data_IF_899125318501
#
_entry.id   IF_899125318501
#
_cell.length_a   1.000
_cell.length_b   1.000
_cell.length_c   1.000
_cell.angle_alpha   90.00
_cell.angle_beta   90.00
_cell.angle_gamma   90.00
#
_symmetry.space_group_name_H-M   'P 1'
#
loop_
_entity.id
_entity.type
_entity.pdbx_description
1 polymer ?
#
# COMPACT_ATOMS: atom_id res chain seq x y z
N UNK A 1 7.21 3.08 1.67
CA UNK A 1 5.90 2.11 2.28
C UNK A 1 4.73 2.85 2.65
N UNK A 2 5.10 4.72 3.41
CA UNK A 2 4.33 5.17 4.12
C UNK A 2 2.99 5.60 2.64
N UNK A 3 3.19 6.08 1.88
CA UNK A 3 2.28 6.06 1.23
C UNK A 3 1.51 4.51 0.30
N UNK A 4 2.14 3.59 0.46
CA UNK A 4 1.52 2.23 -0.13
C UNK A 4 0.66 1.90 0.96
N UNK A 5 1.01 2.18 2.41
CA UNK A 5 -0.38 1.88 3.47
C UNK A 5 -1.51 2.61 3.08
N UNK A 6 -1.31 4.07 3.24
CA UNK A 6 -2.34 4.69 3.01
C UNK A 6 -3.14 4.36 1.90
N UNK A 7 -2.26 4.13 0.70
CA UNK A 7 -3.11 3.53 -0.53
C UNK A 7 -3.49 2.11 -0.40
N UNK A 8 -3.35 1.06 0.55
CA UNK A 8 -3.94 0.28 0.68
C UNK A 8 -5.29 -0.07 1.69
N UNK A 9 -5.28 0.91 2.61
CA UNK A 9 -6.68 1.77 3.42
C UNK A 9 -7.28 2.31 2.75
N UNK A 10 -7.27 3.51 1.65
CA UNK A 10 -7.84 3.87 0.57
C UNK A 10 -8.84 2.67 -0.44
N UNK A 11 -7.82 1.62 -0.72
CA UNK A 11 -8.62 0.72 -0.90
C UNK A 11 -10.17 -0.04 -0.46
N UNK A 12 -9.46 -0.48 0.90
CA UNK A 12 -10.37 -0.81 1.31
C UNK A 12 -11.45 0.42 2.08
N UNK A 13 -11.48 1.51 2.23
CA UNK A 13 -12.39 2.41 2.66
C UNK A 13 -13.23 2.28 1.59
N UNK A 14 -12.58 2.40 -0.09
CA UNK A 14 -13.69 2.41 -1.23
C UNK A 14 -14.46 1.45 -1.12
N UNK A 15 -13.74 0.15 -1.46
CA UNK A 15 -14.90 -1.21 -0.90
C UNK A 15 -15.93 -1.15 -0.02
N UNK A 16 -15.96 -0.75 1.26
CA UNK A 16 -16.63 -0.22 2.30
C UNK A 16 -17.89 1.33 2.15
N UNK A 17 -17.59 1.60 0.98
CA UNK A 17 -18.20 2.60 0.68
C UNK A 17 -19.27 1.69 -0.71
N UNK A 18 -18.73 0.96 -1.50
CA UNK A 18 -19.38 0.33 -2.36
C UNK A 18 -20.51 -0.44 -1.35
N UNK A 19 -20.10 -1.13 -0.30
CA UNK A 19 -21.04 -1.59 0.50
C UNK A 19 -22.04 -0.87 0.89
N UNK A 20 -22.03 -0.22 1.73
CA UNK A 20 -23.00 0.81 1.79
C UNK A 20 -23.88 1.56 0.52
N UNK A 21 -23.59 1.44 -0.40
CA UNK A 21 -24.10 1.51 -1.75
C UNK A 21 -24.56 0.47 -2.43
N UNK A 22 -24.08 -0.56 -2.08
CA UNK A 22 -25.06 -1.93 -2.27
C UNK A 22 -26.22 -1.89 -1.49
N UNK A 23 -26.03 -1.44 -0.31
CA UNK A 23 -27.40 -1.65 0.88
C UNK A 23 -28.48 -1.22 0.22
N UNK A 24 -28.49 0.02 -0.35
CA UNK A 24 -28.72 1.28 -1.00
C UNK A 24 -29.64 0.84 -2.14
N UNK A 25 -29.26 -0.51 -2.76
CA UNK A 25 -29.78 -0.93 -3.84
C UNK A 25 -29.00 -0.46 -5.29
N UNK A 26 -27.99 0.15 -5.29
CA UNK A 26 -26.68 0.59 -5.87
C UNK A 26 -26.03 -1.24 -6.67
N UNK A 27 -26.18 -1.87 -8.12
CA UNK A 27 -25.58 -2.67 -7.76
C UNK A 27 -24.43 -2.80 -8.89
N UNK A 28 -24.30 -1.82 -9.74
CA UNK A 28 -23.24 -1.28 -10.39
C UNK A 28 -22.98 0.33 -10.46
N UNK A 29 -21.62 0.39 -10.84
CA UNK A 29 -20.83 1.83 -11.13
C UNK A 29 -20.75 1.78 -12.29
N UNK A 30 -20.47 2.93 -13.11
CA UNK A 30 -20.59 3.58 -14.08
C UNK A 30 -18.67 4.10 -14.50
N UNK A 31 -18.06 3.39 -14.93
CA UNK A 31 -16.77 3.94 -15.29
C UNK A 31 -16.44 3.78 -16.80
N UNK A 32 -15.25 4.22 -16.85
CA UNK A 32 -14.50 4.29 -18.36
C UNK A 32 -14.37 3.11 -18.40
N UNK A 33 -14.72 2.36 -19.88
CA UNK A 33 -14.64 0.96 -20.12
C UNK A 33 -12.87 0.87 -20.07
N UNK A 34 -12.15 2.01 -20.52
CA UNK A 34 -10.67 1.48 -20.34
C UNK A 34 -10.22 1.53 -18.87
N UNK A 35 -10.46 1.36 -17.95
CA UNK A 35 -10.63 1.74 -16.13
C UNK A 35 -10.98 -0.35 -16.05
N UNK A 36 -11.12 -0.70 -17.00
CA UNK A 36 -12.13 -2.32 -16.54
C UNK A 36 -10.76 -3.05 -16.34
N UNK A 37 -9.76 -3.35 -17.52
CA UNK A 37 -8.69 -4.03 -17.19
C UNK A 37 -8.14 -3.85 -15.81
N UNK A 38 -8.03 -2.58 -15.07
CA UNK A 38 -7.35 -2.06 -14.01
C UNK A 38 -8.48 -2.80 -12.79
N UNK A 39 -9.03 -2.68 -12.86
CA UNK A 39 -10.36 -3.61 -12.06
C UNK A 39 -10.17 -4.41 -11.88
N UNK A 40 -9.82 -6.15 -13.02
CA UNK A 40 -10.05 -7.05 -13.14
C UNK A 40 -8.46 -7.61 -12.98
N UNK A 41 -7.61 -6.82 -12.43
CA UNK A 41 -6.30 -6.92 -12.04
C UNK A 41 -6.32 -7.72 -11.09
N UNK A 42 -6.00 -9.11 -11.30
CA UNK A 42 -5.82 -10.22 -9.75
C UNK A 42 -4.45 -10.08 -8.90
N UNK A 43 -4.11 -10.91 -7.81
CA UNK A 43 -3.15 -11.03 -7.00
C UNK A 43 -1.99 -10.87 -7.82
N UNK A 44 -1.70 -11.58 -8.89
CA UNK A 44 -1.19 -12.35 -9.20
C UNK A 44 -0.52 -11.74 -10.35
N UNK A 45 -1.08 -10.85 -10.80
CA UNK A 45 -0.04 -9.70 -11.70
C UNK A 45 0.76 -8.49 -10.80
N UNK A 46 0.32 -8.68 -9.60
CA UNK A 46 1.46 -8.19 -8.56
C UNK A 46 2.99 -8.53 -8.20
N UNK A 47 2.58 -10.03 -8.54
CA UNK A 47 4.10 -11.09 -8.52
C UNK A 47 5.24 -10.55 -9.47
N UNK A 48 4.67 -10.17 -11.02
CA UNK A 48 5.45 -9.80 -12.58
C UNK A 48 5.21 -8.75 -12.56
N UNK A 49 6.58 -7.86 -12.34
CA UNK A 49 7.13 -6.99 -12.60
C UNK A 49 6.29 -6.65 -14.23
N UNK A 50 6.74 -7.57 -14.89
CA UNK A 50 6.81 -7.37 -16.69
C UNK A 50 5.11 -7.28 -17.01
N UNK A 51 4.30 -8.57 -16.36
CA UNK A 51 3.21 -8.73 -16.52
C UNK A 51 2.35 -6.93 -16.27
N UNK A 52 2.64 -6.54 -14.91
CA UNK A 52 2.13 -4.74 -14.58
C UNK A 52 2.59 -3.94 -15.69
N UNK A 53 3.80 -3.91 -16.35
CA UNK A 53 4.27 -3.15 -16.89
C UNK A 53 3.71 -3.23 -18.36
N UNK A 54 3.29 -4.33 -18.73
CA UNK A 54 2.09 -4.26 -19.94
C UNK A 54 0.88 -4.01 -20.27
N UNK A 55 0.28 -4.20 -19.04
CA UNK A 55 -0.90 -3.66 -18.60
C UNK A 55 -0.95 -2.03 -18.20
N UNK A 56 -0.28 -1.36 -17.63
CA UNK A 56 0.05 -0.56 -17.30
C UNK A 56 0.40 0.64 -19.25
N UNK A 57 1.29 -0.27 -19.86
CA UNK A 57 1.79 0.56 -20.72
C UNK A 57 0.57 0.61 -22.18
N UNK A 58 -0.24 -0.85 -22.12
CA UNK A 58 -1.43 -1.11 -22.83
C UNK A 58 -2.54 0.30 -22.24
N UNK A 59 -3.02 0.17 -21.13
CA UNK A 59 -3.43 1.30 -20.73
C UNK A 59 -3.65 2.62 -20.69
N UNK A 60 -2.09 3.10 -20.50
CA UNK A 60 -1.53 4.20 -21.77
C UNK A 60 -2.18 4.36 -22.81
N UNK A 61 -1.43 3.38 -23.23
CA UNK A 61 -1.68 4.10 -25.11
C UNK A 61 -3.08 3.90 -25.28
N UNK A 62 -4.14 3.34 -24.74
CA UNK A 62 -5.29 3.59 -24.75
C UNK A 62 -6.29 4.76 -24.18
N UNK A 63 -5.37 5.39 -23.52
CA UNK A 63 -5.78 6.70 -22.72
C UNK A 63 -5.26 7.70 -23.82
N UNK A 64 -4.04 7.89 -24.45
CA UNK A 64 -3.94 8.67 -25.41
C UNK A 64 -4.26 8.75 -26.80
N UNK A 65 -4.89 7.74 -27.07
CA UNK A 65 -5.90 7.44 -28.52
C UNK A 65 -6.79 7.87 -28.38
N UNK A 66 -7.87 7.69 -26.91
CA UNK A 66 -9.18 8.41 -27.11
C UNK A 66 -8.92 9.80 -27.61
N UNK A 67 -10.07 10.05 -28.03
CA UNK A 67 -10.48 11.85 -28.45
C UNK A 67 -10.97 12.21 -27.54
N UNK A 68 -10.58 13.36 -26.79
CA UNK A 68 -11.61 14.10 -26.02
C UNK A 68 -12.71 14.70 -26.44
N UNK A 69 -14.31 13.87 -25.47
CA UNK A 69 -15.04 13.96 -25.31
C UNK A 69 -16.08 12.36 -26.11
N UNK A 70 -15.17 11.58 -25.95
CA UNK A 70 -15.75 10.14 -26.64
C UNK A 70 -15.17 8.96 -25.89
N UNK A 71 -15.13 8.88 -24.77
CA UNK A 71 -14.94 8.46 -23.57
C UNK A 71 -16.00 7.07 -23.51
N UNK A 72 -15.70 6.12 -24.26
CA UNK A 72 -16.78 4.91 -23.81
C UNK A 72 -17.21 4.81 -21.92
N UNK A 73 -18.20 4.35 -21.76
CA UNK A 73 -18.66 4.17 -20.66
C UNK A 73 -18.81 2.73 -20.50
N UNK A 74 -18.66 1.73 -19.71
CA UNK A 74 -19.20 0.51 -19.28
C UNK A 74 -19.43 0.42 -17.68
N UNK A 75 -20.51 -0.37 -17.27
CA UNK A 75 -21.53 -1.04 -16.02
C UNK A 75 -20.16 -1.86 -15.67
N UNK A 76 -19.77 -1.51 -14.25
CA UNK A 76 -19.07 -2.13 -13.62
C UNK A 76 -19.37 -3.13 -12.65
N UNK A 77 -20.19 -4.58 -12.01
CA UNK A 77 -20.82 -5.24 -11.27
C UNK A 77 -20.06 -4.53 -9.50
N UNK A 78 -20.73 -3.90 -8.68
CA UNK A 78 -20.58 -3.83 -7.78
C UNK A 78 -19.95 -4.22 -6.91
N UNK A 79 -20.10 -5.84 -6.68
CA UNK A 79 -19.35 -7.19 -5.94
C UNK A 79 -17.93 -7.14 -6.78
N UNK A 80 -17.99 -6.97 -7.65
CA UNK A 80 -16.68 -7.53 -8.70
C UNK A 80 -15.47 -6.08 -8.19
N UNK A 81 -16.36 -5.01 -7.81
CA UNK A 81 -15.91 -4.00 -7.43
C UNK A 81 -15.19 -4.21 -6.23
N UNK A 82 -16.12 -4.43 -5.29
CA UNK A 82 -15.58 -4.90 -3.72
C UNK A 82 -14.38 -5.58 -4.10
N UNK A 83 -14.92 -7.00 -4.37
CA UNK A 83 -13.45 -7.70 -4.56
C UNK A 83 -12.81 -7.76 -4.75
N UNK A 84 -12.47 -6.57 -5.75
CA UNK A 84 -11.48 -6.77 -6.54
C UNK A 84 -10.47 -5.61 -5.62
N UNK A 85 -11.14 -4.26 -5.37
CA UNK A 85 -10.55 -3.81 -4.23
C UNK A 85 -9.86 -4.12 -2.63
N UNK A 86 -10.78 -5.07 -2.36
CA UNK A 86 -10.60 -5.80 -0.84
C UNK A 86 -9.28 -6.81 -1.16
N UNK A 87 -9.05 -7.64 -2.72
CA UNK A 87 -8.18 -8.39 -2.60
C UNK A 87 -7.09 -7.76 -2.81
N UNK A 88 -6.80 -6.81 -3.47
CA UNK A 88 -5.64 -5.70 -3.58
C UNK A 88 -5.06 -5.05 -2.15
N UNK A 89 -5.95 -4.40 -1.62
CA UNK A 89 -5.59 -4.11 -0.16
C UNK A 89 -4.87 -4.87 0.50
N UNK A 90 -5.41 -6.64 0.76
CA UNK A 90 -5.27 -7.50 1.25
C UNK A 90 -3.34 -8.06 1.12
N UNK A 91 -3.96 -8.22 -0.69
CA UNK A 91 -2.24 -8.24 -1.32
C UNK A 91 -1.31 -7.81 -0.89
N UNK A 92 -1.28 -6.04 -0.88
CA UNK A 92 -0.25 -4.97 -0.16
C UNK A 92 -0.40 -5.21 0.86
N UNK A 93 -1.35 -5.12 2.19
CA UNK A 93 -0.74 -5.57 3.18
C UNK A 93 0.08 -6.60 3.69
N UNK A 94 -0.26 -7.85 2.94
CA UNK A 94 0.23 -9.44 3.56
C UNK A 94 2.23 -9.30 2.68
N UNK A 95 1.75 -8.43 1.52
CA UNK A 95 3.45 -8.17 1.35
C UNK A 95 3.76 -7.57 1.89
N UNK A 96 3.66 -5.92 2.03
CA UNK A 96 4.53 -5.09 3.37
C UNK A 96 4.86 -6.00 4.66
N UNK A 97 4.10 -6.66 5.48
CA UNK A 97 3.97 -7.21 6.22
C UNK A 97 5.08 -8.37 6.41
N UNK A 98 5.26 -8.76 5.05
CA UNK A 98 6.15 -9.85 5.17
C UNK A 98 7.77 -9.68 4.61
N UNK A 99 7.77 -8.71 3.57
CA UNK A 99 8.85 -8.46 2.81
C UNK A 99 9.77 -6.58 2.87
N UNK A 100 8.90 -5.93 3.55
CA UNK A 100 9.62 -4.79 4.33
C UNK A 100 9.92 -4.93 5.40
N UNK A 101 9.04 -6.21 6.52
CA UNK A 101 9.82 -6.21 8.01
C UNK A 101 11.61 -6.60 8.21
N UNK A 102 11.92 -5.62 9.20
CA UNK A 102 13.52 -5.38 9.44
C UNK A 102 13.44 -5.57 10.80
N UNK A 103 14.39 -6.32 11.30
CA UNK A 103 14.75 -6.72 12.92
C UNK A 103 16.20 -6.36 13.27
N UNK A 104 16.20 -5.69 14.53
CA UNK A 104 18.12 -5.68 14.86
C UNK A 104 18.55 -6.72 15.32
N UNK A 105 17.70 -7.80 15.47
CA UNK A 105 18.33 -9.30 16.27
C UNK A 105 18.45 -8.85 17.86
N UNK A 106 18.10 -7.33 18.07
CA UNK A 106 18.00 -7.19 19.77
C UNK A 106 15.92 -7.50 20.49
N UNK A 107 15.36 -7.74 19.28
CA UNK A 107 14.28 -7.91 19.81
C UNK A 107 13.46 -6.84 19.10
N UNK A 108 14.00 -5.84 18.59
CA UNK A 108 13.70 -4.48 18.03
C UNK A 108 13.00 -4.45 16.26
N UNK A 109 11.56 -4.39 16.03
CA UNK A 109 11.45 -4.17 14.53
C UNK A 109 10.53 -3.50 13.84
N UNK A 110 11.31 -3.06 12.86
CA UNK A 110 10.42 -2.26 11.84
C UNK A 110 10.22 -2.39 10.34
N UNK A 111 9.49 -1.51 9.81
CA UNK A 111 9.00 -1.28 8.09
C UNK A 111 10.25 -0.83 7.27
N UNK A 112 10.77 -1.01 6.67
CA UNK A 112 11.81 -0.46 5.84
C UNK A 112 10.33 0.22 4.99
N UNK A 113 10.83 1.29 4.55
CA UNK A 113 9.71 2.38 4.09
C UNK A 113 10.85 3.01 3.10
N UNK A 114 11.87 2.60 2.33
CA UNK A 114 12.35 2.59 0.66
C UNK A 114 13.53 2.34 0.60
N UNK A 115 13.88 2.01 -0.27
CA UNK A 115 14.80 1.15 -1.11
C UNK A 115 15.75 2.40 -2.14
N UNK A 116 17.20 2.16 -2.08
CA UNK A 116 18.21 2.95 -2.60
C UNK A 116 18.15 2.97 -3.79
N UNK A 117 18.92 3.51 -4.90
CA UNK A 117 19.33 3.27 -6.47
C UNK A 117 19.27 1.97 -6.88
N UNK A 118 19.97 0.92 -5.93
CA UNK A 118 20.33 -0.66 -6.27
C UNK A 118 19.42 -1.43 -5.46
N UNK A 119 18.46 -1.14 -5.19
CA UNK A 119 17.31 -2.04 -4.64
C UNK A 119 17.87 -2.66 -3.61
N UNK A 120 18.49 -1.91 -2.62
CA UNK A 120 19.09 -2.13 -0.69
C UNK A 120 17.81 -1.34 -0.31
N UNK A 121 17.27 -2.18 1.07
CA UNK A 121 16.80 -1.52 1.75
C UNK A 121 17.60 -0.69 2.27
N UNK A 122 16.97 1.27 2.93
CA UNK A 122 17.83 1.95 3.09
C UNK A 122 17.80 1.75 5.02
N UNK A 123 16.27 1.54 5.41
CA UNK A 123 16.04 1.56 6.72
C UNK A 123 16.84 -0.24 7.26
N UNK A 124 17.03 -0.53 8.50
CA UNK A 124 17.33 -1.78 8.65
C UNK A 124 18.94 -1.01 9.74
N UNK A 125 19.73 -2.32 10.37
CA UNK A 125 21.26 -2.06 10.75
C UNK A 125 22.49 -2.18 9.48
N UNK A 126 22.70 -1.03 9.43
CA UNK A 126 23.83 -0.98 8.33
C UNK A 126 25.20 -0.32 8.87
N UNK A 127 25.68 -1.60 9.16
CA UNK A 127 27.43 -1.41 9.49
C UNK A 127 27.81 -0.87 10.58
N UNK A 128 26.70 -1.65 12.00
CA UNK A 128 26.44 -0.90 13.48
C UNK A 128 25.50 0.22 13.54
N UNK A 129 24.99 1.03 12.14
CA UNK A 129 24.17 2.25 12.32
C UNK A 129 22.94 1.41 12.48
N UNK A 130 21.87 1.89 12.81
CA UNK A 130 20.48 1.49 13.11
C UNK A 130 19.63 2.78 12.37
N UNK A 131 19.13 2.40 10.79
CA UNK A 131 18.45 3.37 10.16
C UNK A 131 16.67 3.07 10.43
N UNK A 132 16.32 4.40 11.07
CA UNK A 132 14.83 3.83 11.62
C UNK A 132 13.90 5.06 11.01
N UNK A 133 13.04 4.83 9.93
CA UNK A 133 11.70 6.41 10.43
C UNK A 133 10.61 6.50 10.59
N UNK A 134 9.97 6.91 11.12
CA UNK A 134 9.28 7.22 11.66
C UNK A 134 7.45 7.09 11.04
N UNK A 135 7.67 8.27 10.13
CA UNK A 135 6.54 8.12 9.42
C UNK A 135 6.18 7.00 8.72
N UNK A 136 6.49 5.84 7.83
CA UNK A 136 6.98 4.90 7.47
C UNK A 136 6.25 4.24 8.66
N UNK A 137 5.96 4.05 9.90
CA UNK A 137 5.81 2.89 10.85
C UNK A 137 4.18 4.00 11.35
N UNK A 138 4.45 5.15 11.94
CA UNK A 138 3.23 5.61 12.01
C UNK A 138 1.81 5.28 11.17
N UNK A 139 2.56 5.11 9.39
CA UNK A 139 1.10 5.07 8.63
C UNK A 139 0.91 3.88 8.52
N UNK A 140 1.84 2.70 8.94
CA UNK A 140 1.85 1.07 9.37
C UNK A 140 0.85 0.29 10.35
N UNK A 141 0.93 1.18 11.34
CA UNK A 141 0.03 1.39 12.15
C UNK A 141 -1.06 1.79 11.91
N UNK A 142 -1.45 3.51 11.07
CA UNK A 142 -2.68 3.52 10.88
C UNK A 142 -3.73 2.95 10.38
N UNK A 143 -3.26 2.31 9.33
CA UNK A 143 -3.59 1.68 8.34
C UNK A 143 -3.66 0.20 8.37
N UNK A 144 -3.30 -0.24 9.77
CA UNK A 144 -3.71 -1.75 9.61
C UNK A 144 -2.89 -2.36 9.26
N UNK A 145 -1.58 -1.83 8.62
CA UNK A 145 -0.77 -2.63 8.01
C UNK A 145 -0.11 -3.37 8.88
N UNK A 146 0.34 -3.11 10.16
CA UNK A 146 0.98 -3.82 11.21
C UNK A 146 0.03 -4.59 11.74
N UNK A 147 -0.03 -5.70 11.99
CA UNK A 147 -0.11 -6.72 13.47
C UNK A 147 -0.16 -6.39 14.62
N UNK A 148 -0.42 -6.60 15.23
CA UNK A 148 -0.61 -6.19 17.05
C UNK A 148 1.09 -6.40 17.25
N UNK A 149 1.58 -7.37 17.25
CA UNK A 149 3.14 -7.91 17.88
C UNK A 149 3.69 -6.98 16.90
N UNK A 150 3.79 -6.87 15.23
CA UNK A 150 4.50 -5.54 14.62
C UNK A 150 4.29 -4.46 15.51
N UNK A 151 3.07 -3.87 15.69
CA UNK A 151 2.77 -2.49 15.85
C UNK A 151 3.06 -2.36 17.42
N UNK A 152 3.69 -3.23 18.03
CA UNK A 152 4.06 -3.29 19.62
C UNK A 152 5.95 -3.10 19.75
N UNK A 153 6.28 -3.77 18.52
CA UNK A 153 7.79 -3.86 18.20
C UNK A 153 8.38 -2.60 17.80
N UNK A 154 7.14 -2.35 16.79
CA UNK A 154 7.66 -0.19 16.35
C UNK A 154 7.36 0.25 17.21
N UNK A 155 6.68 0.07 18.25
CA UNK A 155 6.69 1.56 19.14
C UNK A 155 8.04 1.11 20.10
N UNK A 156 8.57 0.00 20.60
CA UNK A 156 9.43 -0.76 21.43
C UNK A 156 10.82 0.34 20.58
N UNK A 157 10.81 0.08 19.41
CA UNK A 157 12.22 0.44 18.08
C UNK A 157 12.04 2.25 18.41
N UNK A 158 10.83 2.62 17.91
CA UNK A 158 10.78 4.06 18.56
C UNK A 158 10.89 4.65 19.57
N UNK A 159 11.17 3.75 20.45
CA UNK A 159 11.53 4.62 22.00
C UNK A 159 13.07 4.27 22.19
N UNK A 160 13.74 3.22 21.41
CA UNK A 160 15.03 2.69 21.36
C UNK A 160 15.86 3.94 20.54
N UNK A 161 15.16 4.29 19.84
CA UNK A 161 15.92 4.78 18.59
C UNK A 161 15.75 5.95 18.05
N UNK A 162 14.24 6.42 18.08
CA UNK A 162 14.03 7.98 17.76
C UNK A 162 13.57 8.57 18.72
N UNK A 163 13.67 8.27 20.03
CA UNK A 163 12.99 8.82 20.71
C UNK A 163 14.27 9.74 21.94
N UNK A 164 14.44 11.36 22.03
CA UNK A 164 15.29 12.26 22.09
C UNK A 164 14.46 12.67 23.79
N UNK A 165 15.29 13.04 24.90
CA UNK A 165 15.20 13.11 26.15
C UNK A 165 14.85 14.78 26.07
N UNK A 166 15.99 15.65 25.07
CA UNK A 166 16.25 16.93 25.67
C UNK A 166 15.27 17.36 24.51
N UNK A 167 14.60 16.98 23.78
CA UNK A 167 13.82 17.43 22.87
C UNK A 167 12.06 17.25 23.68
N UNK A 168 11.98 16.09 24.36
CA UNK A 168 11.17 15.43 24.71
C UNK A 168 9.84 14.32 24.12
N UNK A 169 10.68 14.44 22.34
CA UNK A 169 9.67 13.19 21.95
C UNK A 169 10.35 12.90 20.57
N UNK A 170 9.95 12.45 19.36
CA UNK A 170 10.16 11.62 18.92
C UNK A 170 11.26 12.27 17.48
N UNK A 171 12.34 11.99 16.91
CA UNK A 171 12.72 11.93 15.75
C UNK A 171 12.16 11.42 14.34
N UNK A 172 11.92 12.10 13.44
CA UNK A 172 11.62 11.58 12.77
C UNK A 172 12.73 10.57 11.81
N UNK A 173 13.63 10.53 12.02
CA UNK A 173 15.02 9.62 11.26
C UNK A 173 15.57 9.37 12.38
N UNK A 174 16.46 8.40 12.22
CA UNK A 174 17.82 8.30 13.25
C UNK A 174 19.14 8.90 12.82
#
# INVERSE_FOLDING_TARGET
>A
VAFTNAYAQNLEDLAGLLRIAKERGINSIVVAERMIPLFNMGADLYDSVEKKHELLQSFLENCVTETAGETKQAALGIEECIASLQEKADWMRGHIRTQEWVEDGAGHGWFNSYYDNHGNPVEGNHDGDTRMMLTGQVFAIMDKTADENQAKAIADSADAYLYDEQAGGYRLNT
#
